data_IF_788445288010
#
_entry.id   IF_788445288010
#
_cell.length_a   1.000
_cell.length_b   1.000
_cell.length_c   1.000
_cell.angle_alpha   90.00
_cell.angle_beta   90.00
_cell.angle_gamma   90.00
#
_symmetry.space_group_name_H-M   'P 1'
#
loop_
_entity.id
_entity.type
_entity.pdbx_description
1 polymer ?
#
# COMPACT_ATOMS: atom_id res chain seq x y z
N UNK A 1 -26.62 6.59 11.04
CA UNK A 1 -26.53 5.08 11.52
C UNK A 1 -25.02 4.66 10.82
N UNK A 2 -24.35 4.01 11.45
CA UNK A 2 -22.77 3.73 11.95
C UNK A 2 -22.00 4.88 10.32
N UNK A 3 -21.13 5.62 11.34
CA UNK A 3 -20.24 6.61 10.70
C UNK A 3 -18.96 5.30 10.59
N UNK A 4 -18.37 5.02 9.29
CA UNK A 4 -17.33 4.65 9.12
C UNK A 4 -16.33 5.21 9.39
N UNK A 5 -14.84 4.51 9.43
CA UNK A 5 -13.65 4.76 9.48
C UNK A 5 -12.92 5.58 8.18
N UNK A 6 -12.76 6.81 7.99
CA UNK A 6 -12.07 6.92 6.63
C UNK A 6 -10.27 6.97 7.17
N UNK A 7 -10.17 6.29 5.91
CA UNK A 7 -8.54 5.92 5.85
C UNK A 7 -7.91 6.57 4.95
N UNK A 8 -6.90 7.48 4.88
CA UNK A 8 -6.34 7.79 3.91
C UNK A 8 -4.65 7.78 3.51
N UNK A 9 -4.35 7.19 2.56
CA UNK A 9 -2.88 6.24 2.52
C UNK A 9 -2.36 6.80 1.27
N UNK A 10 -1.19 7.74 1.81
CA UNK A 10 -0.15 8.71 1.16
C UNK A 10 0.85 7.16 0.23
N UNK A 11 0.53 7.02 -1.21
CA UNK A 11 1.89 5.96 -1.19
C UNK A 11 2.60 6.87 -2.01
N UNK A 12 4.06 6.36 -1.94
CA UNK A 12 5.25 6.59 -3.14
C UNK A 12 5.71 5.09 -3.65
N UNK A 13 5.73 5.91 -4.80
CA UNK A 13 6.14 4.38 -5.52
C UNK A 13 6.84 4.51 -6.55
N UNK A 14 7.92 3.66 -6.55
CA UNK A 14 9.32 4.01 -8.06
C UNK A 14 9.80 2.60 -8.17
N UNK A 15 9.47 2.25 -9.65
CA UNK A 15 10.01 1.26 -10.90
C UNK A 15 11.61 1.23 -10.93
N UNK A 16 12.43 0.39 -10.85
CA UNK A 16 13.80 -0.07 -11.18
C UNK A 16 13.91 -1.15 -12.47
N UNK A 17 14.67 -0.87 -12.89
CA UNK A 17 15.46 -1.97 -14.11
C UNK A 17 16.62 -1.94 -13.95
N UNK A 18 17.15 -3.74 -13.53
CA UNK A 18 18.71 -3.25 -13.86
C UNK A 18 18.53 -4.15 -15.10
N UNK A 19 19.75 -3.41 -15.96
CA UNK A 19 19.85 -4.10 -17.21
C UNK A 19 21.17 -5.49 -16.84
N UNK A 20 21.02 -5.84 -15.93
CA UNK A 20 22.12 -7.64 -15.32
C UNK A 20 23.64 -7.11 -14.73
N UNK A 21 23.92 -6.11 -15.64
CA UNK A 21 25.05 -5.79 -15.05
C UNK A 21 25.41 -5.02 -13.55
N UNK A 22 23.87 -5.05 -13.10
CA UNK A 22 23.80 -3.95 -11.78
C UNK A 22 23.62 -2.86 -12.21
N UNK A 23 23.56 -2.15 -13.07
CA UNK A 23 23.22 -0.66 -13.48
C UNK A 23 21.67 -0.38 -13.56
N UNK A 24 21.16 -0.20 -12.38
CA UNK A 24 19.51 0.77 -11.74
C UNK A 24 19.31 1.84 -13.24
N UNK A 25 17.96 1.89 -13.70
CA UNK A 25 17.25 2.94 -14.67
C UNK A 25 15.79 2.92 -14.06
N UNK A 26 15.87 4.03 -13.37
CA UNK A 26 13.99 4.35 -12.65
C UNK A 26 13.23 4.31 -14.42
N UNK A 27 12.15 3.28 -14.74
CA UNK A 27 11.19 3.02 -15.64
C UNK A 27 9.88 3.58 -14.95
N UNK A 28 8.58 3.80 -15.92
CA UNK A 28 7.35 4.25 -15.60
C UNK A 28 6.90 2.59 -14.63
N UNK A 29 6.09 3.62 -13.48
CA UNK A 29 5.23 2.46 -12.61
C UNK A 29 3.76 2.55 -13.10
N UNK A 30 3.08 1.14 -13.77
CA UNK A 30 1.69 0.83 -13.94
C UNK A 30 1.14 -0.48 -13.25
N UNK A 31 1.61 -1.20 -12.04
CA UNK A 31 1.00 -1.98 -11.58
C UNK A 31 -0.20 -1.99 -10.83
N UNK A 32 -0.95 -3.45 -10.63
CA UNK A 32 -1.85 -3.62 -9.56
C UNK A 32 -0.94 -4.29 -8.23
N UNK A 33 -1.43 -3.55 -7.41
CA UNK A 33 -0.56 -3.26 -5.86
C UNK A 33 -1.83 -4.02 -5.25
N UNK A 34 -1.42 -5.19 -4.35
CA UNK A 34 -2.98 -5.14 -3.08
C UNK A 34 -2.79 -3.78 -2.11
N UNK A 35 -3.82 -3.34 -1.87
CA UNK A 35 -3.84 -1.87 -0.62
C UNK A 35 -4.88 -2.81 0.30
N UNK A 36 -4.05 -3.03 1.58
CA UNK A 36 -4.85 -3.75 2.54
C UNK A 36 -5.17 -2.10 3.94
N UNK A 37 -6.39 -2.37 4.73
CA UNK A 37 -6.67 -1.90 5.99
C UNK A 37 -6.76 -3.44 6.50
N UNK A 38 -6.35 -2.95 8.34
CA UNK A 38 -6.32 -3.96 9.11
C UNK A 38 -6.50 -3.63 10.57
N UNK A 39 -7.49 -4.24 11.22
CA UNK A 39 -7.69 -3.87 12.79
C UNK A 39 -7.15 -4.32 13.79
N UNK A 40 -7.10 -4.53 14.96
CA UNK A 40 -7.00 -5.50 15.75
C UNK A 40 -6.69 -6.77 15.76
N UNK A 41 -5.98 -7.55 16.38
CA UNK A 41 -5.72 -9.05 15.76
C UNK A 41 -5.02 -9.47 14.64
N UNK A 42 -4.37 -8.59 14.12
CA UNK A 42 -4.25 -8.51 12.52
C UNK A 42 -5.81 -8.70 11.49
N UNK A 43 -6.91 -8.48 11.69
CA UNK A 43 -7.93 -8.74 11.08
C UNK A 43 -8.17 -8.22 9.93
N UNK A 44 -8.30 -8.45 9.00
CA UNK A 44 -8.65 -7.67 7.34
C UNK A 44 -9.92 -6.70 7.15
N UNK A 45 -9.67 -5.30 6.94
CA UNK A 45 -10.89 -4.47 6.89
C UNK A 45 -11.39 -4.22 5.59
N UNK A 46 -10.07 -4.45 4.96
CA UNK A 46 -9.78 -4.06 3.52
C UNK A 46 -8.71 -4.62 2.63
N UNK A 47 -8.93 -5.20 1.62
CA UNK A 47 -7.78 -6.00 0.67
C UNK A 47 -8.44 -5.72 -0.66
N UNK A 48 -7.69 -5.07 -1.38
CA UNK A 48 -8.22 -4.81 -2.19
C UNK A 48 -6.65 -4.27 -3.28
N UNK A 49 -6.86 -4.68 -5.07
CA UNK A 49 -6.04 -4.27 -5.88
C UNK A 49 -6.11 -2.77 -6.33
N UNK A 50 -5.37 -2.58 -6.24
CA UNK A 50 -5.26 -0.77 -6.90
C UNK A 50 -3.94 -0.52 -7.65
N UNK A 51 -4.39 0.44 -9.11
CA UNK A 51 -3.69 0.66 -9.87
C UNK A 51 -3.06 1.68 -9.55
N UNK A 52 -1.41 1.39 -9.37
CA UNK A 52 -0.80 2.27 -9.01
C UNK A 52 0.65 2.67 -10.45
N UNK A 53 0.12 3.88 -10.70
CA UNK A 53 0.61 4.57 -12.08
C UNK A 53 1.55 5.84 -11.81
N UNK A 54 1.37 6.34 -10.76
CA UNK A 54 2.46 7.75 -10.61
C UNK A 54 3.00 7.31 -9.12
N UNK A 55 4.61 8.68 -9.12
CA UNK A 55 5.14 8.38 -8.17
C UNK A 55 4.33 8.72 -6.63
N UNK A 56 3.75 9.45 -6.58
CA UNK A 56 3.11 9.89 -5.77
C UNK A 56 1.28 9.60 -5.54
N UNK A 57 0.64 8.95 -4.83
CA UNK A 57 -0.95 9.10 -5.04
C UNK A 57 -1.66 8.63 -3.57
N UNK A 58 -2.60 8.98 -3.64
CA UNK A 58 -3.60 9.13 -2.08
C UNK A 58 -4.89 7.81 -2.35
N UNK A 59 -4.78 7.41 -1.29
CA UNK A 59 -6.22 6.39 -2.00
C UNK A 59 -6.53 6.55 -0.53
N UNK A 60 -8.23 6.72 -0.61
CA UNK A 60 -9.12 7.01 0.24
C UNK A 60 -10.13 5.76 0.19
N UNK A 61 -10.29 5.21 1.52
CA UNK A 61 -10.67 3.63 1.68
C UNK A 61 -11.51 3.98 3.23
N UNK A 62 -12.85 4.00 3.14
CA UNK A 62 -14.19 3.58 4.33
C UNK A 62 -14.05 2.44 5.06
N UNK A 63 -13.89 2.10 6.46
CA UNK A 63 -14.32 0.71 6.93
C UNK A 63 -15.22 0.85 8.24
N UNK A 64 -16.03 -0.20 7.97
CA UNK A 64 -17.02 0.18 8.80
C UNK A 64 -16.44 -0.16 10.31
N UNK A 65 -15.07 -0.69 10.80
CA UNK A 65 -14.49 -1.46 12.25
C UNK A 65 -13.35 -0.29 12.32
N UNK A 66 -12.88 -0.29 13.65
CA UNK A 66 -12.11 0.82 13.85
C UNK A 66 -10.58 0.10 13.85
N UNK A 67 -9.47 0.85 12.08
CA UNK A 67 -8.47 0.49 11.54
C UNK A 67 -7.72 0.53 12.80
N UNK A 68 -6.21 0.12 12.91
CA UNK A 68 -4.73 0.14 13.49
C UNK A 68 -3.94 0.12 12.10
N UNK A 69 -3.85 -0.72 11.37
CA UNK A 69 -2.69 -0.53 10.54
C UNK A 69 -3.25 -0.67 8.88
N UNK A 70 -2.81 0.20 7.76
CA UNK A 70 -2.81 0.31 6.64
C UNK A 70 -1.41 0.01 5.47
N UNK A 71 -1.72 -0.60 4.61
CA UNK A 71 -0.67 -1.23 4.20
C UNK A 71 -0.65 -1.15 2.59
N UNK A 72 0.17 -0.85 1.50
CA UNK A 72 0.86 -1.60 0.23
C UNK A 72 1.64 -2.69 0.16
N UNK A 73 0.94 -3.39 -1.10
CA UNK A 73 1.44 -4.91 -0.51
C UNK A 73 1.79 -5.31 0.50
N UNK A 74 0.59 -5.84 1.48
CA UNK A 74 1.26 -6.50 2.81
C UNK A 74 1.17 -7.26 3.36
N UNK A 75 1.31 -8.02 2.03
CA UNK A 75 1.74 -9.80 2.43
C UNK A 75 2.98 -9.56 1.39
N UNK A 76 3.67 -8.87 1.16
CA UNK A 76 4.95 -8.71 0.20
C UNK A 76 5.31 -9.50 -0.83
N UNK A 77 4.00 -9.67 -1.64
CA UNK A 77 4.38 -10.28 -2.90
C UNK A 77 5.05 -9.73 -3.88
N UNK A 78 5.58 -8.49 -3.96
CA UNK A 78 7.19 -7.66 -4.61
C UNK A 78 7.59 -7.66 -4.29
N UNK A 79 8.60 -7.80 -5.09
CA UNK A 79 10.52 -7.55 -4.83
C UNK A 79 10.41 -6.08 -4.26
N UNK A 80 10.44 -5.98 -2.84
CA UNK A 80 10.76 -4.76 -2.16
C UNK A 80 12.25 -4.83 -1.43
N UNK A 81 13.40 -3.86 -1.32
CA UNK A 81 14.13 -3.46 -0.64
C UNK A 81 13.98 -3.47 0.76
N UNK A 82 12.59 -2.70 0.65
CA UNK A 82 12.42 -2.54 2.12
C UNK A 82 11.11 -2.63 2.64
N UNK A 83 10.85 -3.65 2.64
CA UNK A 83 9.60 -4.49 3.28
C UNK A 83 8.65 -4.03 4.18
N UNK A 84 9.95 -3.53 6.00
CA UNK A 84 9.14 -3.52 6.96
C UNK A 84 8.61 -2.48 6.64
N UNK A 85 8.42 -1.50 5.57
CA UNK A 85 7.90 -0.12 5.65
C UNK A 85 6.13 -0.39 5.16
N UNK A 86 6.16 -1.64 4.20
CA UNK A 86 4.85 -1.61 3.50
C UNK A 86 3.20 -1.83 4.41
N UNK A 87 3.31 -1.84 6.02
CA UNK A 87 2.43 -1.37 6.57
C UNK A 87 2.37 -0.67 7.82
N UNK A 88 2.08 0.84 8.13
CA UNK A 88 1.93 1.66 8.94
C UNK A 88 0.79 2.03 9.99
N UNK A 89 1.06 1.84 11.03
CA UNK A 89 0.00 2.78 11.98
C UNK A 89 -1.13 3.61 11.60
N UNK A 90 -2.31 3.61 11.46
CA UNK A 90 -3.38 4.63 10.68
C UNK A 90 -3.68 5.65 12.46
N UNK A 91 -3.45 6.69 11.69
CA UNK A 91 -3.76 8.20 12.74
C UNK A 91 -4.99 8.16 11.91
N UNK A 92 -6.15 8.37 13.59
CA UNK A 92 -7.51 8.51 13.24
C UNK A 92 -7.82 10.35 13.72
#
# INVERSE_FOLDING_TARGET
>A
GAGGYDVTLTIAAAKYRSDGQGVESEIPIADWIDIGVFGEDDSVLYLEKHRIDAKEMTIDVVVDTKPVEAGVDPFHKLIDRNSSDNRKKVQL
#
